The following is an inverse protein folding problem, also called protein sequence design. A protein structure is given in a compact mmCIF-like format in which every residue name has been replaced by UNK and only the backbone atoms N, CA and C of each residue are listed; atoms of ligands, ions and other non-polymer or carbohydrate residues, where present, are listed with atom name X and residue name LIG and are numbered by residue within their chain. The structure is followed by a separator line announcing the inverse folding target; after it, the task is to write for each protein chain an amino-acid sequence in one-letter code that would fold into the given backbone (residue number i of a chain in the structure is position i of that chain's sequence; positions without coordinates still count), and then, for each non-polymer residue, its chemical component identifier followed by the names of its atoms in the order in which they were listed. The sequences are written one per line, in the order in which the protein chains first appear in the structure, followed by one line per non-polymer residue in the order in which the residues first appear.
data_IF_426627708587
#
_entry.id   IF_426627708587
#
_cell.length_a   1.000
_cell.length_b   1.000
_cell.length_c   1.000
_cell.angle_alpha   90.00
_cell.angle_beta   90.00
_cell.angle_gamma   90.00
#
_symmetry.space_group_name_H-M   'P 1'
#
loop_
_entity.id
_entity.type
_entity.pdbx_description
1 polymer ?
#
# COMPACT_ATOMS: atom_id res chain seq x y z
N UNK A 1 -33.81 68.11 -2.34
CA UNK A 1 -33.11 67.10 -1.61
C UNK A 1 -34.18 65.95 -1.86
N UNK A 2 -33.52 64.75 -2.46
CA UNK A 2 -34.71 63.80 -2.41
C UNK A 2 -33.71 62.73 -2.40
N UNK A 3 -33.90 62.33 -1.03
CA UNK A 3 -32.98 60.53 -0.78
C UNK A 3 -33.49 59.18 -1.20
N UNK A 4 -33.42 58.71 -2.39
CA UNK A 4 -33.90 57.26 -2.83
C UNK A 4 -33.40 56.23 -2.22
N UNK A 5 -33.92 55.61 -1.24
CA UNK A 5 -33.58 54.47 -0.57
C UNK A 5 -33.99 53.03 -1.41
N UNK A 6 -33.12 53.00 -2.34
CA UNK A 6 -32.96 51.14 -2.94
C UNK A 6 -32.69 50.08 -1.89
N UNK A 7 -33.98 49.53 -1.81
CA UNK A 7 -34.21 48.48 -0.90
C UNK A 7 -33.78 46.77 -1.62
N UNK A 8 -32.64 46.71 -0.69
CA UNK A 8 -31.74 45.38 -1.66
C UNK A 8 -32.32 44.53 -0.63
N UNK A 9 -32.91 43.59 -1.92
CA UNK A 9 -33.84 42.44 -1.93
C UNK A 9 -32.37 41.26 -1.65
N UNK A 10 -32.27 40.66 -0.25
CA UNK A 10 -31.56 39.00 0.01
C UNK A 10 -32.22 37.91 -0.88
N UNK A 11 -32.39 37.51 -1.83
CA UNK A 11 -32.55 36.14 -1.84
C UNK A 11 -32.03 35.11 -1.08
N UNK A 12 -31.89 34.59 -0.34
CA UNK A 12 -31.57 32.87 0.41
C UNK A 12 -32.10 32.00 -0.36
N UNK A 13 -31.44 31.51 -1.47
CA UNK A 13 -31.37 30.76 -2.39
C UNK A 13 -30.61 29.58 -1.13
N UNK A 14 -31.99 28.51 -0.38
CA UNK A 14 -31.16 27.70 0.61
C UNK A 14 -30.82 26.26 -0.52
N UNK A 15 -29.62 26.23 -0.44
CA UNK A 15 -28.51 25.15 -1.43
C UNK A 15 -29.31 23.46 -1.52
N UNK A 16 -30.38 23.28 -1.14
CA UNK A 16 -31.11 21.86 -0.81
C UNK A 16 -29.70 20.93 -1.52
N UNK A 17 -28.69 20.90 -2.55
CA UNK A 17 -28.21 20.34 -3.63
C UNK A 17 -26.94 19.58 -3.31
N UNK A 18 -26.20 20.31 -1.61
CA UNK A 18 -25.13 19.92 -1.59
C UNK A 18 -24.57 18.43 -1.00
N UNK A 19 -25.51 17.97 0.02
CA UNK A 19 -25.69 16.83 0.38
C UNK A 19 -25.38 15.23 -0.48
N UNK A 20 -25.67 15.32 -1.56
CA UNK A 20 -25.43 14.63 -2.22
C UNK A 20 -24.03 13.72 -3.01
N UNK A 21 -23.53 14.50 -3.32
CA UNK A 21 -22.26 14.84 -3.83
C UNK A 21 -20.64 14.46 -2.85
N UNK A 22 -21.19 14.81 -2.03
CA UNK A 22 -20.01 14.28 -0.66
C UNK A 22 -19.99 12.61 -0.43
N UNK A 23 -20.96 11.93 -0.50
CA UNK A 23 -21.05 10.25 -0.32
C UNK A 23 -20.36 9.92 -1.48
N UNK A 24 -20.54 10.62 -2.59
CA UNK A 24 -20.06 9.90 -3.82
C UNK A 24 -18.52 10.07 -3.56
N UNK A 25 -17.74 11.06 -3.15
CA UNK A 25 -16.89 11.09 -3.09
C UNK A 25 -15.74 10.12 -2.14
N UNK A 26 -16.21 9.92 -1.06
CA UNK A 26 -15.58 9.06 -0.40
C UNK A 26 -15.88 7.95 -0.76
N UNK A 27 -16.67 7.16 -1.70
CA UNK A 27 -16.89 5.63 -1.83
C UNK A 27 -15.57 5.45 -3.55
N UNK A 28 -15.46 6.78 -4.05
CA UNK A 28 -14.79 6.42 -4.77
C UNK A 28 -13.32 6.42 -4.28
N UNK A 29 -12.86 7.43 -3.04
CA UNK A 29 -11.63 7.20 -2.57
C UNK A 29 -11.24 6.20 -2.33
N UNK A 30 -12.52 5.42 -1.24
CA UNK A 30 -12.16 3.78 -0.91
C UNK A 30 -11.85 2.76 -1.55
N UNK A 31 -12.43 2.95 -2.97
CA UNK A 31 -12.04 2.41 -4.02
C UNK A 31 -10.57 1.94 -4.58
N UNK A 32 -10.46 2.89 -4.91
CA UNK A 32 -9.19 3.19 -5.06
C UNK A 32 -8.05 3.06 -4.59
N UNK A 33 -8.06 3.49 -2.93
CA UNK A 33 -6.98 3.04 -2.09
C UNK A 33 -7.23 1.58 -1.78
N UNK A 34 -7.97 0.71 -2.19
CA UNK A 34 -8.32 -1.03 -2.46
C UNK A 34 -7.41 -1.08 -2.94
N UNK A 35 -7.99 -0.59 -4.22
CA UNK A 35 -7.03 -1.45 -5.52
C UNK A 35 -5.13 -1.32 -5.52
N UNK A 36 -5.22 0.09 -4.85
CA UNK A 36 -4.00 0.26 -4.44
C UNK A 36 -3.47 -0.76 -3.76
N UNK A 37 -3.65 -1.26 -2.47
CA UNK A 37 -3.25 -1.68 -1.73
C UNK A 37 -3.19 -3.17 -1.69
N UNK A 38 -4.20 -3.66 -2.99
CA UNK A 38 -4.14 -5.03 -3.20
C UNK A 38 -3.22 -5.18 -4.74
N UNK A 39 -3.16 -3.97 -5.37
CA UNK A 39 -1.70 -3.69 -6.40
C UNK A 39 -0.26 -3.88 -5.54
N UNK A 40 -0.13 -3.15 -4.54
CA UNK A 40 1.06 -3.43 -3.52
C UNK A 40 1.28 -4.61 -2.66
N UNK A 41 0.43 -5.04 -2.35
CA UNK A 41 0.30 -6.62 -1.96
C UNK A 41 0.84 -7.83 -2.94
N UNK A 42 0.64 -7.18 -4.48
CA UNK A 42 1.23 -8.24 -5.19
C UNK A 42 2.28 -7.86 -5.41
N UNK A 43 2.75 -6.76 -5.32
CA UNK A 43 4.55 -6.02 -6.09
C UNK A 43 5.34 -7.08 -4.76
N UNK A 44 4.77 -6.77 -3.67
CA UNK A 44 5.62 -7.60 -2.26
C UNK A 44 5.49 -9.25 -2.30
N UNK A 45 4.44 -9.64 -2.61
CA UNK A 45 4.60 -11.21 -3.20
C UNK A 45 5.56 -11.95 -4.38
N UNK A 46 5.51 -10.51 -5.31
CA UNK A 46 5.99 -11.13 -6.61
C UNK A 46 7.96 -10.95 -5.72
N UNK A 47 7.94 -9.88 -5.23
CA UNK A 47 9.59 -9.40 -4.81
C UNK A 47 9.91 -10.37 -3.72
N UNK A 48 9.23 -11.16 -2.86
CA UNK A 48 9.31 -12.34 -2.31
C UNK A 48 9.78 -13.25 -2.74
N UNK A 49 9.32 -13.87 -3.66
CA UNK A 49 9.50 -14.70 -4.85
C UNK A 49 11.04 -14.87 -5.36
N UNK A 50 10.80 -13.41 -5.85
CA UNK A 50 12.18 -13.02 -6.39
C UNK A 50 13.37 -13.19 -5.35
N UNK A 51 13.38 -12.91 -4.41
CA UNK A 51 14.23 -12.78 -3.09
C UNK A 51 14.08 -14.37 -2.54
N UNK A 52 13.30 -14.81 -2.73
CA UNK A 52 13.45 -16.92 -2.06
C UNK A 52 14.53 -17.23 -3.16
N UNK A 53 14.04 -16.96 -4.54
CA UNK A 53 14.93 -17.65 -5.49
C UNK A 53 16.66 -17.32 -5.94
N UNK A 54 16.78 -16.04 -5.37
CA UNK A 54 18.22 -15.51 -5.00
C UNK A 54 18.79 -16.12 -4.04
N UNK A 55 18.29 -15.79 -2.53
CA UNK A 55 18.49 -16.89 -1.57
C UNK A 55 19.21 -18.46 -1.58
N UNK A 56 18.46 -18.53 -2.48
CA UNK A 56 18.60 -20.67 -2.74
C UNK A 56 19.76 -20.20 -3.54
N UNK A 57 19.64 -19.13 -4.69
CA UNK A 57 21.28 -19.40 -5.17
C UNK A 57 22.27 -19.15 -4.50
N UNK A 58 22.33 -18.14 -3.74
CA UNK A 58 23.42 -17.80 -2.83
C UNK A 58 23.97 -18.41 -1.92
N UNK A 59 22.79 -19.31 -1.23
CA UNK A 59 22.78 -20.50 -0.57
C UNK A 59 23.78 -21.59 -1.10
N UNK A 60 23.90 -21.78 -2.48
CA UNK A 60 24.82 -22.72 -3.34
C UNK A 60 25.66 -22.08 -3.23
N UNK A 61 25.91 -20.81 -3.45
CA UNK A 61 27.06 -20.66 -4.26
C UNK A 61 27.90 -20.44 -2.62
N UNK A 62 27.25 -20.23 -1.74
CA UNK A 62 28.18 -20.08 -0.39
C UNK A 62 28.37 -22.40 -0.64
N UNK A 63 28.11 -22.65 -0.24
CA UNK A 63 28.19 -23.87 -0.21
C UNK A 63 29.36 -24.31 -1.14
N UNK A 64 29.34 -24.19 -2.67
CA UNK A 64 30.25 -24.21 -3.56
C UNK A 64 31.42 -23.24 -3.20
N UNK A 65 31.57 -21.83 -2.47
CA UNK A 65 33.10 -21.84 -2.37
C UNK A 65 33.55 -22.16 -0.79
N UNK A 66 32.82 -22.53 0.01
CA UNK A 66 33.12 -23.47 1.38
C UNK A 66 33.85 -24.78 1.00
N UNK A 67 33.06 -25.59 -0.03
CA UNK A 67 33.86 -26.31 -0.71
C UNK A 67 35.20 -26.09 -1.59
N UNK A 68 35.35 -25.24 -2.02
CA UNK A 68 36.26 -25.05 -3.10
C UNK A 68 37.64 -23.92 -2.02
N UNK A 69 37.11 -24.13 -0.82
CA UNK A 69 38.11 -23.16 0.14
C UNK A 69 38.10 -21.61 -0.26
N UNK A 70 37.47 -21.22 -0.86
CA UNK A 70 37.15 -19.97 -1.13
C UNK A 70 36.69 -18.80 0.14
N UNK A 71 37.49 -19.08 1.29
CA UNK A 71 36.58 -18.49 2.48
C UNK A 71 36.49 -16.84 2.47
N UNK A 72 37.18 -16.29 1.84
CA UNK A 72 36.90 -14.68 1.17
C UNK A 72 35.18 -14.37 0.15
N UNK A 73 35.32 -15.40 -0.81
CA UNK A 73 33.97 -15.36 -1.49
C UNK A 73 32.84 -15.95 -0.54
N UNK A 74 32.93 -16.89 0.34
CA UNK A 74 32.15 -17.66 1.06
C UNK A 74 31.33 -16.36 2.23
N UNK A 75 32.37 -15.77 2.75
CA UNK A 75 32.12 -14.44 3.64
C UNK A 75 31.14 -13.61 2.85
N UNK A 76 31.63 -13.23 1.54
CA UNK A 76 30.91 -12.11 1.60
C UNK A 76 29.27 -12.50 0.96
N UNK A 77 29.23 -13.79 0.71
CA UNK A 77 27.81 -14.18 0.16
C UNK A 77 27.21 -14.80 1.63
N UNK A 78 27.36 -14.84 2.57
CA UNK A 78 27.21 -14.76 3.44
C UNK A 78 26.74 -13.28 4.62
N UNK A 79 27.17 -12.45 4.03
CA UNK A 79 26.86 -10.90 4.57
C UNK A 79 25.89 -10.58 3.17
N UNK A 80 25.61 -10.89 2.05
CA UNK A 80 24.58 -10.89 0.98
C UNK A 80 23.45 -11.32 1.63
N UNK A 81 23.41 -12.95 1.89
CA UNK A 81 22.40 -13.73 2.49
C UNK A 81 21.95 -12.59 3.68
N UNK A 82 22.13 -12.31 4.52
CA UNK A 82 21.99 -12.12 5.70
C UNK A 82 21.03 -10.32 5.63
N UNK A 83 21.74 -9.74 4.67
CA UNK A 83 20.62 -8.68 3.79
C UNK A 83 19.61 -9.02 3.56
N UNK A 84 19.51 -10.03 2.33
CA UNK A 84 18.26 -10.31 1.61
C UNK A 84 16.87 -11.19 2.68
N UNK A 85 17.77 -12.27 3.80
CA UNK A 85 16.81 -11.97 4.96
C UNK A 85 16.30 -10.90 5.48
N UNK A 86 16.99 -9.77 5.86
CA UNK A 86 15.96 -8.90 6.27
C UNK A 86 15.26 -8.25 5.26
N UNK A 87 15.46 -7.94 3.78
CA UNK A 87 14.60 -7.62 3.25
C UNK A 87 13.40 -8.52 2.75
N UNK A 88 13.50 -9.70 2.54
CA UNK A 88 12.21 -10.43 2.98
C UNK A 88 11.42 -10.63 4.30
N UNK A 89 12.07 -10.59 5.04
CA UNK A 89 11.69 -10.32 6.46
C UNK A 89 10.20 -8.76 6.66
N UNK A 90 11.44 -7.56 5.78
CA UNK A 90 10.48 -6.82 5.53
C UNK A 90 9.01 -6.73 5.26
N UNK A 91 9.16 -7.29 3.75
CA UNK A 91 8.43 -7.28 2.68
C UNK A 91 7.33 -8.06 3.25
N UNK A 92 7.81 -9.40 4.34
CA UNK A 92 6.74 -10.38 4.55
C UNK A 92 5.92 -9.69 5.62
N UNK A 93 6.27 -8.32 6.22
CA UNK A 93 5.54 -7.53 7.00
C UNK A 93 4.66 -6.71 6.32
N UNK A 94 5.24 -5.76 5.53
CA UNK A 94 4.50 -5.07 4.68
C UNK A 94 2.94 -6.20 4.23
N UNK A 95 3.67 -7.02 3.26
CA UNK A 95 2.30 -7.69 2.76
C UNK A 95 1.35 -8.24 4.12
N UNK A 96 1.61 -8.39 5.13
CA UNK A 96 0.90 -8.57 6.35
C UNK A 96 0.00 -7.58 6.97
N UNK A 97 0.34 -6.07 6.87
CA UNK A 97 0.03 -5.31 6.74
C UNK A 97 -1.24 -4.72 6.09
N UNK A 98 -0.93 -4.83 4.64
CA UNK A 98 -1.65 -4.87 3.75
C UNK A 98 -2.69 -5.50 3.51
N UNK A 99 -2.78 -6.56 4.14
CA UNK A 99 -3.51 -7.70 4.29
C UNK A 99 -4.64 -7.33 5.39
N UNK A 100 -3.92 -6.66 6.02
CA UNK A 100 -4.74 -6.48 7.51
C UNK A 100 -5.95 -5.50 7.42
N UNK A 101 -5.29 -4.48 6.08
CA UNK A 101 -5.98 -3.23 6.19
C UNK A 101 -7.04 -2.91 4.87
N UNK A 102 -6.61 -4.22 4.22
CA UNK A 102 -8.03 -4.79 2.79
C UNK A 102 -8.79 -5.48 3.74
N UNK A 103 -8.97 -6.15 4.76
CA UNK A 103 -9.71 -6.75 5.43
C UNK A 103 -10.45 -5.73 6.11
N UNK A 104 -9.67 -4.54 6.66
CA UNK A 104 -10.14 -3.52 7.54
C UNK A 104 -11.37 -3.21 6.34
N UNK A 105 -10.68 -2.53 5.33
CA UNK A 105 -11.62 -1.83 4.15
C UNK A 105 -12.75 -2.25 3.48
N UNK A 106 -12.63 -3.96 3.60
CA UNK A 106 -13.95 -4.74 2.80
C UNK A 106 -14.81 -4.52 4.38
N UNK A 107 -14.60 -4.90 5.61
CA UNK A 107 -15.81 -4.90 6.60
C UNK A 107 -16.34 -3.60 6.45
N UNK A 108 -15.50 -2.45 7.02
CA UNK A 108 -16.17 -1.01 6.50
C UNK A 108 -16.68 -0.84 5.28
N UNK A 109 -17.06 -1.37 4.44
CA UNK A 109 -17.78 -1.32 3.27
C UNK A 109 -19.05 -1.87 3.19
N UNK A 110 -18.75 -3.32 3.77
CA UNK A 110 -19.95 -4.15 4.25
C UNK A 110 -20.81 -3.18 5.37
N UNK A 111 -20.50 -2.48 6.30
CA UNK A 111 -21.33 -2.11 7.10
C UNK A 111 -21.55 -0.98 6.94
N UNK A 112 -20.98 0.03 5.86
CA UNK A 112 -21.77 1.61 5.71
C UNK A 112 -22.38 1.32 4.01
N UNK A 113 -22.12 0.15 3.17
CA UNK A 113 -22.52 -0.16 2.13
C UNK A 113 -24.40 -0.29 1.91
N UNK A 114 -24.89 -0.38 3.06
CA UNK A 114 -26.70 -0.50 3.32
C UNK A 114 -27.53 0.70 3.47
#
# INVERSE_FOLDING_TARGET
MKRTLAGLMFLVFAGAGSMMAQNNYGYYHRDRDLRGDYADRRADIRDIRRDEAKIAHDRWELRRDLYEGNYRAAAHERAELRREYRDINRDRADVYRDTRDIRRDQRERYWYGR
#
